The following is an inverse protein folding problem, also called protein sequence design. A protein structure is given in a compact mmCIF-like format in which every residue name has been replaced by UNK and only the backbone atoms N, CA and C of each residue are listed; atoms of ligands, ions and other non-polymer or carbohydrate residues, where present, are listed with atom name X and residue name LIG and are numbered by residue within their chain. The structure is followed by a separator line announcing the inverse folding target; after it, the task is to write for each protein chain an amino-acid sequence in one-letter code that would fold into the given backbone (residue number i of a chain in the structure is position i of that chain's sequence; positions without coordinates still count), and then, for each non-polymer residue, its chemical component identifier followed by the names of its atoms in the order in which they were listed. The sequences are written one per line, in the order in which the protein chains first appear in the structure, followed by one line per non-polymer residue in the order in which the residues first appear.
data_IF_615436049419
#
_entry.id   IF_615436049419
#
_cell.length_a   1.000
_cell.length_b   1.000
_cell.length_c   1.000
_cell.angle_alpha   90.00
_cell.angle_beta   90.00
_cell.angle_gamma   90.00
#
_symmetry.space_group_name_H-M   'P 1'
#
loop_
_entity.id
_entity.type
_entity.pdbx_description
1 polymer ?
#
# COMPACT_ATOMS: atom_id res chain seq x y z
N UNK A 1 -1.95 7.63 16.58
CA UNK A 1 -3.04 7.13 15.87
C UNK A 1 -3.49 5.47 15.04
N UNK A 2 -4.33 5.12 14.35
CA UNK A 2 -4.17 3.58 15.03
C UNK A 2 -3.30 3.25 13.48
N UNK A 3 -2.15 3.36 12.82
CA UNK A 3 -1.52 2.91 11.94
C UNK A 3 -0.15 2.86 12.74
N UNK A 4 0.05 3.71 13.60
CA UNK A 4 1.14 4.36 14.31
C UNK A 4 1.37 3.18 15.56
N UNK A 5 0.42 2.33 15.69
CA UNK A 5 0.26 1.50 16.73
C UNK A 5 0.14 0.45 16.52
N UNK A 6 0.21 0.35 15.02
CA UNK A 6 1.22 -1.56 14.74
C UNK A 6 2.46 -1.67 14.69
N UNK A 7 2.68 -3.03 15.83
CA UNK A 7 3.76 -3.53 16.28
C UNK A 7 5.62 -3.01 15.46
N UNK A 8 4.52 -3.64 13.92
CA UNK A 8 5.79 -3.63 12.99
C UNK A 8 6.20 -1.79 12.04
N UNK A 9 5.72 -0.90 12.65
CA UNK A 9 5.64 0.25 12.14
C UNK A 9 6.21 1.19 12.62
N UNK A 10 7.48 1.40 12.00
CA UNK A 10 8.34 2.63 12.54
C UNK A 10 8.05 4.47 12.67
N UNK A 11 7.43 4.56 11.24
CA UNK A 11 6.97 5.63 10.82
C UNK A 11 5.74 5.54 9.99
N UNK A 12 4.81 6.41 10.45
CA UNK A 12 3.49 6.63 9.39
C UNK A 12 3.58 8.47 9.10
N UNK A 13 3.64 8.46 7.23
CA UNK A 13 3.38 9.22 6.51
C UNK A 13 2.25 9.74 5.73
N UNK A 14 1.50 10.66 5.76
CA UNK A 14 -0.17 10.57 5.44
C UNK A 14 0.38 10.88 3.80
N UNK A 15 0.05 9.61 2.90
CA UNK A 15 -0.52 9.65 1.62
C UNK A 15 -0.95 10.74 1.39
N UNK A 16 -0.83 12.18 0.84
CA UNK A 16 -1.40 12.96 0.17
C UNK A 16 -1.76 12.94 -1.41
N UNK A 17 -1.14 11.99 -2.29
CA UNK A 17 -1.44 11.93 -3.39
C UNK A 17 -0.88 10.09 -4.02
N UNK A 18 -1.29 9.62 -5.26
CA UNK A 18 -0.93 8.56 -5.65
C UNK A 18 0.34 8.88 -6.55
N UNK A 19 0.98 9.51 -6.84
CA UNK A 19 1.98 9.71 -7.13
C UNK A 19 3.28 9.04 -6.29
N UNK A 20 3.55 7.86 -6.32
CA UNK A 20 4.77 6.73 -5.57
C UNK A 20 5.79 7.90 -5.93
N UNK A 21 6.42 8.36 -7.33
CA UNK A 21 7.99 9.16 -7.31
C UNK A 21 7.58 10.75 -7.03
N UNK A 22 6.99 11.08 -6.19
CA UNK A 22 6.76 12.43 -5.63
C UNK A 22 7.16 11.87 -3.76
N UNK A 23 6.71 10.58 -3.70
CA UNK A 23 6.89 10.23 -2.00
C UNK A 23 8.26 9.44 -2.20
N UNK A 24 8.50 8.93 -3.40
CA UNK A 24 10.63 9.01 -3.03
C UNK A 24 11.24 9.82 -3.04
N UNK A 25 11.03 11.38 -3.36
CA UNK A 25 11.73 12.16 -3.76
C UNK A 25 12.07 12.79 -2.60
N UNK A 26 11.25 12.56 -1.41
CA UNK A 26 11.06 13.27 -0.27
C UNK A 26 11.48 11.21 1.25
N UNK A 27 11.49 10.51 0.68
CA UNK A 27 11.74 9.46 1.16
C UNK A 27 12.42 8.38 0.93
N UNK A 28 12.99 8.44 -0.06
CA UNK A 28 14.37 8.04 -0.41
C UNK A 28 14.32 6.61 -0.08
N UNK A 29 12.70 5.31 -0.55
CA UNK A 29 12.64 4.03 -0.41
C UNK A 29 12.91 3.33 -1.02
N UNK A 30 13.75 2.03 -0.46
CA UNK A 30 14.04 1.12 -1.50
C UNK A 30 13.22 0.00 -2.14
N UNK A 31 11.87 -0.14 -1.32
CA UNK A 31 11.35 -1.43 -1.41
C UNK A 31 9.67 -0.86 -1.63
N UNK A 32 8.27 -1.03 -2.33
CA UNK A 32 7.25 -0.89 -1.57
C UNK A 32 6.68 -1.69 -1.58
N UNK A 33 5.72 -1.85 -0.36
CA UNK A 33 4.83 -2.89 -0.24
C UNK A 33 3.28 -3.09 -0.86
N UNK A 34 2.70 -3.93 -1.31
CA UNK A 34 0.99 -3.94 -1.78
C UNK A 34 0.55 -5.11 -1.48
N UNK A 35 -1.08 -5.63 -1.69
CA UNK A 35 -1.58 -6.58 -1.69
C UNK A 35 -1.51 -7.21 -3.24
N UNK A 36 -1.56 -8.13 -3.17
CA UNK A 36 -1.50 -9.07 -4.37
C UNK A 36 -2.94 -8.66 -5.57
N UNK A 37 -4.14 -8.45 -4.63
CA UNK A 37 -5.36 -7.76 -5.28
C UNK A 37 -5.06 -6.60 -6.60
N UNK A 38 -3.93 -6.09 -6.11
CA UNK A 38 -3.84 -4.62 -7.09
C UNK A 38 -2.81 -5.26 -8.48
N UNK A 39 -2.14 -6.46 -8.19
CA UNK A 39 -1.41 -7.00 -9.54
C UNK A 39 -1.32 -6.90 -10.66
N UNK A 40 -1.06 -6.64 -11.82
CA UNK A 40 -1.60 -6.71 -13.42
C UNK A 40 -2.78 -6.06 -13.72
N UNK A 41 -2.99 -4.63 -13.03
CA UNK A 41 -4.11 -3.60 -12.87
C UNK A 41 -3.05 -2.25 -13.77
N UNK A 42 -4.01 -1.89 -14.62
CA UNK A 42 -3.40 -1.02 -15.35
C UNK A 42 -2.76 0.38 -14.62
N UNK A 43 -3.13 0.47 -13.35
CA UNK A 43 -2.62 1.54 -12.49
C UNK A 43 -1.53 0.91 -11.86
N UNK A 44 -1.38 -0.05 -11.48
CA UNK A 44 0.00 -0.34 -10.61
C UNK A 44 0.48 -1.03 -11.44
N UNK A 45 0.86 -1.49 -12.85
CA UNK A 45 1.36 -2.23 -13.75
C UNK A 45 2.42 -0.69 -14.03
N UNK A 46 1.89 0.68 -14.10
CA UNK A 46 2.57 2.06 -14.66
C UNK A 46 3.35 2.29 -13.72
N UNK A 47 3.07 2.16 -12.03
CA UNK A 47 3.66 2.57 -11.13
C UNK A 47 4.89 1.67 -10.82
N UNK A 48 4.43 -0.19 -11.07
CA UNK A 48 5.85 -0.52 -11.14
C UNK A 48 6.52 -0.31 -11.69
N UNK A 49 6.30 -0.14 -13.04
CA UNK A 49 7.35 0.62 -13.93
C UNK A 49 8.44 1.91 -14.00
N UNK A 50 7.36 2.51 -13.24
CA UNK A 50 7.99 4.40 -12.80
C UNK A 50 8.90 3.83 -11.76
N UNK A 51 8.51 3.11 -10.84
CA UNK A 51 9.53 2.98 -9.50
C UNK A 51 10.58 2.26 -10.15
N UNK A 52 9.99 1.17 -11.03
CA UNK A 52 11.67 0.07 -11.38
C UNK A 52 12.73 1.23 -11.98
N UNK A 53 12.51 1.67 -12.77
CA UNK A 53 12.72 3.26 -13.70
C UNK A 53 14.46 3.82 -12.49
N UNK A 54 13.42 3.98 -11.42
CA UNK A 54 14.46 4.67 -10.32
C UNK A 54 14.66 3.84 -9.08
N UNK A 55 15.07 2.22 -9.33
CA UNK A 55 15.34 1.56 -8.81
C UNK A 55 14.87 0.86 -7.23
N UNK A 56 13.51 1.33 -7.53
CA UNK A 56 12.60 1.29 -6.40
C UNK A 56 11.67 -0.44 -6.74
N UNK A 57 12.08 -1.51 -5.97
CA UNK A 57 11.19 -2.59 -6.45
C UNK A 57 9.67 -2.64 -5.48
N UNK A 58 8.55 -3.27 -6.20
CA UNK A 58 7.59 -3.26 -6.10
C UNK A 58 7.21 -5.15 -5.37
N UNK A 59 6.64 -5.32 -4.64
CA UNK A 59 6.59 -6.16 -3.76
C UNK A 59 4.95 -6.50 -3.03
N UNK A 60 4.37 -7.53 -4.03
CA UNK A 60 2.97 -8.17 -3.62
C UNK A 60 3.02 -8.79 -2.31
N UNK A 61 2.10 -8.40 -1.56
CA UNK A 61 2.14 -9.28 -0.68
C UNK A 61 0.43 -10.31 -0.87
N UNK A 62 0.21 -11.50 -0.61
CA UNK A 62 -1.33 -12.57 -0.73
C UNK A 62 -1.92 -11.72 0.10
N UNK A 63 -3.14 -11.41 0.04
CA UNK A 63 -4.42 -10.92 0.85
C UNK A 63 -4.68 -12.02 1.91
N UNK A 64 -4.78 -11.44 3.06
CA UNK A 64 -5.06 -12.12 4.02
C UNK A 64 -6.58 -12.57 4.22
N UNK A 65 -6.75 -14.16 4.12
CA UNK A 65 -7.76 -14.76 4.15
C UNK A 65 -8.73 -14.53 5.63
N UNK A 66 -10.13 -14.30 5.31
CA UNK A 66 -11.18 -14.22 6.44
C UNK A 66 -11.42 -12.99 6.89
N UNK A 67 -10.72 -11.82 6.36
CA UNK A 67 -10.77 -10.80 7.07
C UNK A 67 -10.58 -9.98 6.22
N UNK A 68 -11.73 -8.77 6.33
CA UNK A 68 -11.86 -7.24 5.40
C UNK A 68 -12.94 -6.21 6.35
N UNK A 69 -12.72 -5.06 5.63
CA UNK A 69 -13.42 -3.66 6.38
C UNK A 69 -14.87 -3.99 5.92
N UNK A 70 -14.98 -4.29 4.50
CA UNK A 70 -16.51 -4.95 4.35
C UNK A 70 -17.46 -6.27 5.17
N UNK A 71 -16.67 -7.20 5.31
CA UNK A 71 -17.25 -7.79 6.17
C UNK A 71 -17.08 -7.68 7.68
N UNK A 72 -16.30 -6.66 8.49
CA UNK A 72 -16.55 -6.24 9.48
C UNK A 72 -17.55 -5.30 9.70
N UNK A 73 -17.61 -4.01 8.84
CA UNK A 73 -18.81 -3.19 8.58
C UNK A 73 -19.80 -3.87 8.60
N UNK A 74 -20.30 -5.07 7.79
CA UNK A 74 -21.47 -5.99 7.99
C UNK A 74 -21.97 -6.72 9.17
N UNK A 75 -21.02 -6.84 10.07
CA UNK A 75 -21.06 -7.60 11.55
C UNK A 75 -21.45 -6.42 12.10
N UNK A 76 -21.34 -5.51 12.34
CA UNK A 76 -21.57 -3.97 12.97
C UNK A 76 -23.05 -3.80 13.44
N UNK A 77 -23.97 -4.36 11.84
CA UNK A 77 -25.24 -3.69 12.09
C UNK A 77 -25.31 -2.42 12.04
N UNK A 78 -24.84 -1.96 11.40
CA UNK A 78 -24.70 -0.05 11.01
C UNK A 78 -25.30 0.13 9.42
N UNK A 79 -26.11 0.40 9.30
CA UNK A 79 -26.44 0.81 8.10
C UNK A 79 -26.07 2.10 7.13
#
# INVERSE_FOLDING_TARGET
AIVEAIKYVDRVVPQTSMDKTKAWDNLRFDVIFHGDDWKGSNMYDKIEAELKAIGVDMVFLPHTEGISSTALFGKTGID
#
